data_IF_983019890547
#
_entry.id   IF_983019890547
#
_cell.length_a   1.000
_cell.length_b   1.000
_cell.length_c   1.000
_cell.angle_alpha   90.00
_cell.angle_beta   90.00
_cell.angle_gamma   90.00
#
_symmetry.space_group_name_H-M   'P 1'
#
loop_
_entity.id
_entity.type
_entity.pdbx_description
1 polymer ?
#
# COMPACT_ATOMS: atom_id res chain seq x y z
N UNK A 1 -9.73 27.58 -4.31
CA UNK A 1 -8.90 26.85 -4.96
C UNK A 1 -7.60 26.81 -5.08
N UNK A 2 -7.04 25.51 -4.76
CA UNK A 2 -5.25 25.80 -4.26
C UNK A 2 -4.98 25.69 -5.88
N UNK A 3 -4.10 26.85 -5.91
CA UNK A 3 -3.14 26.87 -7.23
C UNK A 3 -1.51 26.54 -7.00
N UNK A 4 -0.92 26.06 -7.60
CA UNK A 4 0.21 25.54 -7.34
C UNK A 4 1.32 25.95 -8.44
N UNK A 5 2.25 26.53 -8.33
CA UNK A 5 3.37 26.81 -8.93
C UNK A 5 3.94 26.48 -9.87
N UNK A 6 4.65 26.85 -10.84
CA UNK A 6 5.58 26.08 -11.43
C UNK A 6 6.73 25.66 -10.91
N UNK A 7 7.12 25.97 -9.69
CA UNK A 7 8.10 25.41 -8.65
C UNK A 7 7.59 24.42 -7.95
N UNK A 8 6.84 24.62 -7.44
CA UNK A 8 6.02 23.50 -6.93
C UNK A 8 5.27 22.31 -7.61
N UNK A 9 5.54 22.19 -8.84
CA UNK A 9 4.99 21.11 -9.70
C UNK A 9 6.49 20.80 -9.73
N UNK A 10 7.07 21.16 -10.17
CA UNK A 10 8.90 20.79 -10.53
C UNK A 10 9.22 19.97 -9.43
N UNK A 11 9.07 20.83 -8.27
CA UNK A 11 9.79 20.19 -7.12
C UNK A 11 8.74 18.78 -6.72
N UNK A 12 7.63 18.78 -6.12
CA UNK A 12 6.74 17.46 -6.44
C UNK A 12 7.24 16.47 -7.44
N UNK A 13 7.62 16.46 -8.81
CA UNK A 13 7.85 15.69 -10.10
C UNK A 13 9.44 15.50 -9.56
N UNK A 14 10.31 16.27 -9.14
CA UNK A 14 11.72 15.84 -9.35
C UNK A 14 12.23 15.19 -7.92
N UNK A 15 11.42 15.62 -6.79
CA UNK A 15 12.09 15.10 -5.38
C UNK A 15 11.20 13.64 -4.35
N UNK A 16 9.73 13.90 -5.03
CA UNK A 16 9.10 12.69 -5.32
C UNK A 16 8.51 11.53 -6.23
N UNK A 17 8.44 12.21 -7.32
CA UNK A 17 7.63 11.31 -8.11
C UNK A 17 9.28 10.42 -9.05
N UNK A 18 10.41 11.43 -8.77
CA UNK A 18 11.42 10.60 -9.93
C UNK A 18 12.19 9.83 -8.87
N UNK A 19 12.27 9.89 -7.36
CA UNK A 19 13.22 8.88 -6.57
C UNK A 19 12.40 7.58 -7.13
N UNK A 20 10.77 7.47 -7.25
CA UNK A 20 9.83 6.40 -6.77
C UNK A 20 9.76 5.64 -8.63
N UNK A 21 10.17 5.93 -9.47
CA UNK A 21 10.23 6.18 -10.48
C UNK A 21 11.39 5.67 -11.27
N UNK A 22 12.93 6.04 -10.92
CA UNK A 22 14.48 5.01 -11.23
C UNK A 22 14.18 3.76 -10.30
N UNK A 23 13.82 3.86 -9.25
CA UNK A 23 13.60 2.03 -8.74
C UNK A 23 12.42 1.38 -8.91
N UNK A 24 11.10 2.08 -9.26
CA UNK A 24 10.35 1.43 -9.81
C UNK A 24 10.05 1.35 -11.44
N UNK A 25 10.75 -0.07 -12.09
CA UNK A 25 10.88 -0.50 -13.74
C UNK A 25 9.50 -0.85 -14.14
N UNK A 26 8.45 -1.34 -13.06
CA UNK A 26 7.39 -2.01 -13.86
C UNK A 26 6.41 -0.62 -14.13
N UNK A 27 4.83 -1.25 -14.83
CA UNK A 27 4.24 -0.59 -15.12
C UNK A 27 3.10 -0.23 -13.83
N UNK A 28 2.18 1.08 -14.02
CA UNK A 28 1.44 0.71 -13.04
C UNK A 28 0.59 -0.05 -13.05
N UNK A 29 0.22 -1.48 -11.93
CA UNK A 29 -0.60 -2.12 -11.98
C UNK A 29 -2.06 -2.23 -11.44
N UNK A 30 -3.07 -2.63 -12.36
CA UNK A 30 -4.29 -2.47 -11.86
C UNK A 30 -5.50 -3.58 -11.60
N UNK A 31 -5.78 -3.53 -10.19
CA UNK A 31 -6.64 -3.92 -9.63
C UNK A 31 -7.15 -5.24 -10.43
N UNK A 32 -7.03 -6.30 -10.05
CA UNK A 32 -7.89 -7.53 -11.07
C UNK A 32 -9.21 -7.63 -10.20
N UNK A 33 -9.58 -7.07 -9.29
CA UNK A 33 -10.47 -6.76 -8.39
C UNK A 33 -11.49 -5.14 -8.52
N UNK A 34 -12.19 -4.77 -9.00
CA UNK A 34 -12.68 -3.20 -9.06
C UNK A 34 -13.37 -2.79 -7.84
N UNK A 35 -13.59 -1.84 -7.66
CA UNK A 35 -13.81 -0.97 -6.24
C UNK A 35 -15.79 -1.67 -5.93
N UNK A 36 -16.56 -1.45 -7.30
CA UNK A 36 -18.10 -2.55 -7.26
C UNK A 36 -18.08 -3.68 -6.83
N UNK A 37 -16.80 -4.37 -7.23
CA UNK A 37 -17.13 -6.41 -6.95
C UNK A 37 -17.31 -5.98 -5.49
N UNK A 38 -16.37 -5.21 -4.41
CA UNK A 38 -16.08 -5.51 -3.34
C UNK A 38 -17.40 -5.17 -2.86
N UNK A 39 -18.08 -3.95 -2.81
CA UNK A 39 -19.32 -3.29 -2.71
C UNK A 39 -20.49 -4.66 -2.37
N UNK A 40 -20.42 -5.65 -3.64
CA UNK A 40 -21.22 -6.99 -3.29
C UNK A 40 -21.16 -7.95 -2.60
N UNK A 41 -20.26 -8.28 -2.02
CA UNK A 41 -19.57 -9.51 -1.45
C UNK A 41 -18.81 -8.43 0.31
N UNK A 42 -19.53 -7.13 0.32
CA UNK A 42 -19.29 -6.19 1.75
C UNK A 42 -20.35 -6.09 2.17
N UNK A 43 -21.94 -6.73 1.17
CA UNK A 43 -23.12 -6.96 2.02
C UNK A 43 -23.43 -8.18 2.79
N UNK A 44 -22.18 -9.38 3.15
CA UNK A 44 -22.24 -10.29 3.72
C UNK A 44 -21.24 -9.90 5.06
N UNK A 45 -21.76 -9.75 6.28
CA UNK A 45 -20.91 -9.87 7.77
C UNK A 45 -19.90 -11.16 7.55
N UNK A 46 -19.21 -11.05 6.60
CA UNK A 46 -17.83 -11.77 6.46
C UNK A 46 -16.46 -11.08 7.54
N UNK A 47 -15.53 -11.54 8.09
CA UNK A 47 -14.52 -10.89 8.54
C UNK A 47 -13.92 -10.45 7.46
N UNK A 48 -13.03 -9.56 7.97
CA UNK A 48 -12.18 -9.10 6.72
C UNK A 48 -11.24 -9.56 5.92
N UNK A 49 -10.38 -10.63 6.62
CA UNK A 49 -9.33 -11.42 6.64
C UNK A 49 -9.87 -12.41 5.78
N UNK A 50 -11.08 -13.37 5.74
CA UNK A 50 -11.42 -13.71 5.11
C UNK A 50 -11.55 -13.53 3.73
N UNK A 51 -12.70 -12.38 3.03
CA UNK A 51 -12.34 -11.66 2.28
C UNK A 51 -11.63 -11.61 1.07
N UNK A 52 -10.57 -11.23 2.17
CA UNK A 52 -9.14 -10.39 1.52
C UNK A 52 -8.31 -11.66 0.88
N UNK A 53 -8.25 -12.89 1.60
CA UNK A 53 -8.23 -14.19 0.95
C UNK A 53 -8.51 -14.36 0.04
N UNK A 54 -9.84 -14.79 -0.28
CA UNK A 54 -10.87 -14.59 -1.24
C UNK A 54 -10.60 -13.95 -2.69
N UNK A 55 -10.45 -13.06 -2.27
CA UNK A 55 -10.29 -11.46 -3.46
C UNK A 55 -8.86 -11.43 -4.43
N UNK A 56 -8.33 -11.75 -2.94
CA UNK A 56 -6.45 -11.12 -3.67
C UNK A 56 -6.02 -12.88 -4.36
N UNK A 57 -6.32 -13.97 -4.11
CA UNK A 57 -5.81 -15.10 -4.24
C UNK A 57 -4.71 -15.47 -4.46
N UNK A 58 -4.05 -14.65 -3.25
CA UNK A 58 -2.90 -14.84 -2.40
C UNK A 58 -2.10 -16.28 -2.12
N UNK A 59 -1.39 -16.70 -2.02
CA UNK A 59 -0.90 -17.87 -1.65
C UNK A 59 -1.27 -18.10 -0.01
N UNK A 60 -1.18 -19.77 -0.02
CA UNK A 60 -1.49 -20.32 1.09
C UNK A 60 -0.86 -19.67 2.46
N UNK A 61 0.08 -19.12 2.44
CA UNK A 61 0.98 -18.78 3.96
C UNK A 61 0.71 -17.54 4.11
N UNK A 62 0.84 -16.68 3.11
CA UNK A 62 -0.06 -14.99 2.64
C UNK A 62 -1.76 -14.75 3.41
N UNK A 63 -2.25 -15.78 2.98
CA UNK A 63 -3.85 -16.16 3.86
C UNK A 63 -3.91 -16.23 5.06
N UNK A 64 -2.62 -17.40 5.75
CA UNK A 64 -2.91 -17.63 6.72
C UNK A 64 -2.31 -16.66 7.86
N UNK A 65 -1.05 -16.17 7.53
CA UNK A 65 -0.71 -14.61 7.98
C UNK A 65 -1.59 -13.41 8.14
N UNK A 66 -2.66 -13.17 7.28
CA UNK A 66 -3.61 -11.97 7.01
C UNK A 66 -4.90 -13.14 7.86
N UNK A 67 -5.33 -14.10 8.04
CA UNK A 67 -6.14 -14.16 8.95
C UNK A 67 -5.96 -14.76 10.06
N UNK A 68 -4.72 -14.77 10.70
CA UNK A 68 -3.90 -14.69 12.11
C UNK A 68 -4.45 -13.20 12.86
N UNK A 69 -4.05 -12.40 12.26
CA UNK A 69 -4.36 -11.04 12.12
C UNK A 69 -5.37 -10.73 13.00
N UNK A 70 -5.10 -10.02 14.35
CA UNK A 70 -6.13 -9.85 15.25
C UNK A 70 -7.46 -8.25 15.06
N UNK A 71 -6.33 -7.06 13.59
CA UNK A 71 -7.46 -6.26 12.98
C UNK A 71 -8.17 -6.69 11.87
N UNK A 72 -7.87 -8.22 11.62
CA UNK A 72 -8.62 -8.83 10.42
C UNK A 72 -9.90 -9.41 10.77
N UNK A 73 -10.05 -9.99 11.76
CA UNK A 73 -11.17 -10.47 12.38
C UNK A 73 -12.41 -9.62 12.19
N UNK A 74 -12.45 -8.34 12.12
CA UNK A 74 -13.44 -7.76 12.28
C UNK A 74 -14.66 -7.38 11.29
N UNK A 75 -15.67 -7.16 10.84
CA UNK A 75 -16.78 -7.41 10.30
C UNK A 75 -15.85 -6.49 8.99
N UNK A 76 -15.91 -6.40 7.58
CA UNK A 76 -15.76 -5.81 6.41
C UNK A 76 -16.27 -4.14 6.50
N UNK A 77 -17.53 -4.09 6.65
CA UNK A 77 -18.27 -2.73 6.73
C UNK A 77 -17.80 -1.77 7.97
N UNK A 78 -16.94 -1.86 8.87
CA UNK A 78 -16.50 -1.77 10.03
C UNK A 78 -15.42 -0.58 8.91
N UNK A 79 -15.00 -0.95 7.92
CA UNK A 79 -13.33 0.02 7.07
C UNK A 79 -14.37 0.36 5.99
N UNK A 80 -13.83 1.17 5.49
CA UNK A 80 -13.96 2.21 3.94
C UNK A 80 -13.80 1.37 2.72
N UNK A 81 -15.16 0.88 2.25
CA UNK A 81 -14.92 0.59 1.14
C UNK A 81 -14.39 0.61 0.06
N UNK A 82 -14.32 1.95 -0.26
CA UNK A 82 -12.79 2.50 -1.64
C UNK A 82 -11.68 1.99 -0.53
N UNK A 83 -11.52 1.79 0.23
CA UNK A 83 -10.08 1.41 0.80
C UNK A 83 -9.52 0.08 0.24
N UNK A 84 -10.56 -0.67 0.27
CA UNK A 84 -10.49 -2.20 0.18
C UNK A 84 -9.98 -2.70 -0.93
N UNK A 85 -9.90 -1.79 -2.12
CA UNK A 85 -9.45 -2.40 -3.45
C UNK A 85 -7.59 -2.44 -3.16
N UNK A 86 -7.18 -1.26 -2.76
CA UNK A 86 -5.82 -0.82 -2.17
C UNK A 86 -4.92 -2.13 -1.82
N UNK A 87 -6.22 -2.73 -0.39
CA UNK A 87 -5.66 -3.94 0.16
C UNK A 87 -5.10 -5.10 -0.93
N UNK A 88 -6.18 -5.03 -1.77
CA UNK A 88 -6.37 -6.27 -2.88
C UNK A 88 -5.17 -5.98 -3.44
N UNK A 89 -5.12 -4.94 -4.05
CA UNK A 89 -3.68 -5.08 -5.28
C UNK A 89 -2.70 -5.36 -4.10
N UNK A 90 -2.58 -4.72 -3.17
CA UNK A 90 -1.06 -4.47 -2.25
C UNK A 90 -0.71 -6.19 -2.21
N UNK A 91 -1.93 -7.01 -1.76
CA UNK A 91 -1.58 -8.39 -1.80
C UNK A 91 -1.43 -9.17 -2.74
N UNK A 92 -1.91 -8.78 -4.09
CA UNK A 92 -1.74 -9.58 -5.58
C UNK A 92 -0.18 -8.99 -5.95
N UNK A 93 0.37 -7.98 -5.43
CA UNK A 93 1.57 -7.25 -6.13
C UNK A 93 2.76 -7.43 -5.06
N UNK A 94 2.14 -8.35 -4.60
CA UNK A 94 3.31 -8.66 -3.19
C UNK A 94 4.04 -7.57 -2.70
N UNK A 95 3.55 -6.34 -2.01
CA UNK A 95 3.48 -5.43 -1.95
C UNK A 95 4.49 -5.51 -0.40
N UNK A 96 5.58 -4.23 -0.24
CA UNK A 96 6.05 -4.59 1.48
C UNK A 96 5.54 -3.72 1.80
N UNK A 97 5.06 -2.16 1.50
CA UNK A 97 4.08 -1.40 2.31
C UNK A 97 3.28 -0.70 1.74
N UNK A 98 2.10 -0.30 2.30
CA UNK A 98 0.87 0.80 2.21
C UNK A 98 0.99 1.63 2.83
N UNK A 99 1.58 3.17 1.84
CA UNK A 99 1.75 4.89 2.00
C UNK A 99 0.67 5.35 2.19
N UNK A 100 0.44 5.67 3.98
CA UNK A 100 -1.08 6.58 3.83
C UNK A 100 -0.77 6.94 5.38
N UNK A 101 -1.55 8.50 5.44
CA UNK A 101 -1.67 8.81 6.32
C UNK A 101 -2.64 8.36 7.69
N UNK A 102 -3.48 7.54 7.00
CA UNK A 102 -5.10 7.36 7.40
C UNK A 102 -4.55 5.95 8.60
N UNK A 103 -4.68 6.34 9.25
CA UNK A 103 -4.17 5.35 10.72
C UNK A 103 -5.31 4.45 11.07
N UNK A 104 -6.76 5.47 10.89
CA UNK A 104 -7.90 4.91 11.29
C UNK A 104 -8.63 3.92 10.45
N UNK A 105 -8.42 3.70 9.21
CA UNK A 105 -9.27 3.24 8.06
C UNK A 105 -8.01 2.02 7.58
N UNK A 106 -6.58 1.93 7.53
CA UNK A 106 -5.80 1.32 7.32
C UNK A 106 -5.13 0.49 8.45
N UNK A 107 -5.36 -0.97 8.85
CA UNK A 107 -4.50 -1.64 9.45
C UNK A 107 -3.41 -1.49 9.50
N UNK A 108 -2.45 -1.39 10.68
CA UNK A 108 -0.95 -1.56 11.16
C UNK A 108 -0.70 -2.52 10.41
N UNK A 109 -0.72 -3.36 9.34
CA UNK A 109 -0.31 -4.63 9.19
C UNK A 109 -1.55 -5.48 8.20
N UNK A 110 -0.93 -5.60 7.50
CA UNK A 110 -1.75 -7.12 6.38
C UNK A 110 -0.91 -8.72 6.02
N UNK A 111 -0.81 -9.19 6.61
CA UNK A 111 -0.03 -10.16 6.34
C UNK A 111 1.67 -10.01 6.59
N UNK A 112 2.64 -9.83 5.63
CA UNK A 112 3.71 -9.45 6.21
C UNK A 112 3.86 -7.52 5.69
N UNK A 113 2.70 -7.20 4.57
CA UNK A 113 2.78 -6.27 3.94
C UNK A 113 2.42 -4.88 5.65
N UNK A 114 3.28 -3.83 5.52
CA UNK A 114 3.35 -2.75 6.87
C UNK A 114 2.55 -1.38 6.38
N UNK A 115 1.55 -0.88 7.20
CA UNK A 115 1.39 0.55 6.77
C UNK A 115 2.65 1.40 7.28
N UNK A 116 3.06 2.34 6.22
CA UNK A 116 3.55 3.14 6.71
C UNK A 116 3.70 4.24 6.59
N UNK A 117 3.91 5.54 7.21
CA UNK A 117 3.46 7.20 6.80
C UNK A 117 4.68 7.76 5.60
N UNK A 118 3.78 8.41 4.52
CA UNK A 118 4.63 8.82 3.57
C UNK A 118 6.14 9.63 4.22
N UNK A 119 6.14 10.55 5.32
CA UNK A 119 7.38 11.05 5.60
C UNK A 119 8.38 10.22 6.13
N UNK A 120 7.74 8.84 7.08
CA UNK A 120 8.77 8.12 7.11
C UNK A 120 9.29 7.23 5.82
N UNK A 121 8.66 6.87 5.34
CA UNK A 121 8.61 6.08 3.89
C UNK A 121 9.93 7.34 2.74
N UNK A 122 9.55 8.21 2.96
CA UNK A 122 10.68 9.48 2.10
C UNK A 122 11.97 9.14 3.11
N UNK A 123 11.68 9.39 4.07
CA UNK A 123 13.49 9.28 5.27
C UNK A 123 14.40 7.71 4.92
N UNK A 124 13.80 6.64 5.30
CA UNK A 124 13.91 5.38 4.55
C UNK A 124 14.51 5.86 3.17
N UNK A 125 13.95 6.21 2.37
CA UNK A 125 14.56 6.29 0.96
C UNK A 125 16.05 6.99 0.94
N UNK A 126 15.58 8.40 1.41
CA UNK A 126 16.65 9.57 1.34
C UNK A 126 17.89 8.90 2.28
N UNK A 127 17.77 8.32 3.22
CA UNK A 127 18.78 7.37 4.32
C UNK A 127 19.38 6.23 3.31
N UNK A 128 18.63 5.56 2.05
CA UNK A 128 19.15 4.05 1.59
C UNK A 128 20.23 5.17 0.10
N UNK A 129 19.59 5.93 -0.31
CA UNK A 129 20.33 6.89 -1.16
C UNK A 129 22.24 7.47 -0.74
N UNK A 130 21.89 8.16 0.62
CA UNK A 130 23.21 8.30 0.89
C UNK A 130 23.95 7.20 1.29
N UNK A 131 23.81 5.97 1.81
CA UNK A 131 24.36 4.54 2.16
C UNK A 131 25.07 3.91 0.12
N UNK A 132 24.57 4.05 -0.43
CA UNK A 132 24.46 3.90 -2.11
C UNK A 132 25.68 5.13 -2.79
N UNK A 133 25.43 6.34 -2.10
CA UNK A 133 26.28 7.07 -2.59
C UNK A 133 27.81 7.02 -2.04
N UNK A 134 27.51 6.49 -0.60
CA UNK A 134 29.11 6.87 0.16
C UNK A 134 29.77 4.95 -0.36
N UNK A 135 28.93 4.36 -1.31
CA UNK A 135 29.69 2.95 -1.58
C UNK A 135 30.31 3.36 -3.02
N UNK A 136 29.69 4.18 -3.93
CA UNK A 136 30.83 4.72 -5.09
C UNK A 136 31.40 5.64 -4.60
N UNK A 137 31.73 6.05 -3.79
CA UNK A 137 32.52 7.12 -3.37
C UNK A 137 34.20 6.94 -2.70
N UNK A 138 33.81 5.69 -2.18
CA UNK A 138 35.03 4.87 -2.06
C UNK A 138 35.27 3.13 -2.43
N UNK A 139 35.07 3.25 -4.08
CA UNK A 139 35.57 2.85 -4.85
C UNK A 139 36.41 3.25 -5.83
#
# INVERSE_FOLDING_TARGET
>A
MVIYTLQEIEAFLNEFLCPIFRYYTNLPVNSLVGRYSVETIMRENRPIGEVLVELSGCDHETAKQIITSQEMSEPLYRFDQEDFHVWITAIQEECDYILTTNYRRFPAQIGSIKRIHPREFYRYLSDMEYVFKERESNE
#
